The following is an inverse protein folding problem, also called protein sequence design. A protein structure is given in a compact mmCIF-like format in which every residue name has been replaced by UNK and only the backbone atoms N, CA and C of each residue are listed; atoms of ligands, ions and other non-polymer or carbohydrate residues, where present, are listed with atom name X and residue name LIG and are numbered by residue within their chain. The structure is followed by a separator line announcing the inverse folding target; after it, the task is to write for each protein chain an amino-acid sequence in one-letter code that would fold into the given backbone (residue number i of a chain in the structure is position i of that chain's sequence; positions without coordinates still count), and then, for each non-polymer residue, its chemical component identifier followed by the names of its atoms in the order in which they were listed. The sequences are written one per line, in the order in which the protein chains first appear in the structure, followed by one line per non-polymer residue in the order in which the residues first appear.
data_IF_994165211310
#
_entry.id   IF_994165211310
#
_cell.length_a   1.000
_cell.length_b   1.000
_cell.length_c   1.000
_cell.angle_alpha   90.00
_cell.angle_beta   90.00
_cell.angle_gamma   90.00
#
_symmetry.space_group_name_H-M   'P 1'
#
loop_
_entity.id
_entity.type
_entity.pdbx_description
1 polymer ?
#
# COMPACT_ATOMS: atom_id res chain seq x y z
N UNK A 1 14.92 5.19 -30.32
CA UNK A 1 15.08 6.50 -30.26
C UNK A 1 16.62 7.33 -30.03
N UNK A 2 17.04 7.51 -31.29
CA UNK A 2 17.90 8.07 -32.00
C UNK A 2 17.52 8.29 -33.37
N UNK A 3 18.02 9.05 -33.95
CA UNK A 3 18.91 9.83 -34.34
C UNK A 3 18.52 11.14 -35.31
N UNK A 4 18.42 12.20 -34.50
CA UNK A 4 18.33 13.31 -35.03
C UNK A 4 19.11 14.57 -34.68
N UNK A 5 20.52 14.26 -35.26
CA UNK A 5 22.03 15.27 -35.03
C UNK A 5 21.78 16.32 -34.93
N UNK A 6 20.72 17.29 -34.53
CA UNK A 6 19.99 18.83 -34.64
C UNK A 6 19.20 18.74 -33.48
N UNK A 7 19.27 18.82 -31.98
CA UNK A 7 18.92 19.17 -30.83
C UNK A 7 19.55 19.16 -29.88
N UNK A 8 19.76 20.47 -29.49
CA UNK A 8 20.62 21.17 -28.49
C UNK A 8 19.91 20.84 -27.15
N UNK A 9 18.79 20.19 -27.18
CA UNK A 9 18.43 19.41 -25.79
C UNK A 9 19.08 18.32 -24.75
N UNK A 10 19.33 18.37 -23.68
CA UNK A 10 19.94 17.53 -22.60
C UNK A 10 18.74 17.20 -22.07
N UNK A 11 18.39 15.71 -22.03
CA UNK A 11 17.54 15.16 -21.12
C UNK A 11 18.14 14.67 -19.75
N UNK A 12 17.25 15.41 -19.25
CA UNK A 12 17.21 14.58 -17.87
C UNK A 12 16.26 13.53 -16.98
N UNK A 13 16.77 13.04 -16.40
CA UNK A 13 15.69 11.77 -16.10
C UNK A 13 15.69 11.87 -14.45
N UNK A 14 14.42 12.09 -13.73
CA UNK A 14 14.69 11.98 -12.30
C UNK A 14 14.30 10.46 -12.16
N UNK A 15 14.78 9.52 -11.41
CA UNK A 15 14.09 8.15 -11.09
C UNK A 15 14.67 7.90 -9.78
N UNK A 16 13.99 6.76 -9.24
CA UNK A 16 14.00 6.23 -7.82
C UNK A 16 15.46 4.81 -8.01
N UNK A 17 15.44 3.97 -6.93
CA UNK A 17 16.26 2.61 -7.70
C UNK A 17 16.19 1.63 -8.43
N UNK A 18 14.42 2.15 -9.14
CA UNK A 18 14.43 1.31 -10.20
C UNK A 18 15.64 1.41 -11.65
N UNK A 19 16.04 2.33 -11.58
CA UNK A 19 17.50 2.57 -12.62
C UNK A 19 18.54 2.14 -12.43
N UNK A 20 18.72 1.45 -11.11
CA UNK A 20 19.83 1.12 -10.12
C UNK A 20 19.56 -0.81 -10.87
N UNK A 21 18.53 -0.98 -11.09
CA UNK A 21 18.80 -2.34 -11.61
C UNK A 21 17.49 -3.16 -12.98
N UNK A 22 16.27 -2.32 -12.68
CA UNK A 22 15.10 -2.59 -13.51
C UNK A 22 15.32 -1.96 -14.89
N UNK A 23 15.31 -0.54 -14.76
CA UNK A 23 15.24 -0.02 -16.02
C UNK A 23 16.71 0.24 -16.94
N UNK A 24 16.95 0.34 -18.18
CA UNK A 24 18.37 0.77 -18.87
C UNK A 24 17.87 1.70 -19.91
N UNK A 25 18.32 3.43 -19.76
CA UNK A 25 18.06 4.30 -19.76
C UNK A 25 19.31 3.70 -20.86
N UNK A 26 19.39 4.91 -22.51
CA UNK A 26 20.22 4.71 -23.26
C UNK A 26 20.93 6.25 -23.12
N UNK A 27 22.15 6.25 -23.40
CA UNK A 27 23.12 7.77 -23.36
C UNK A 27 22.98 8.06 -22.00
N UNK A 28 23.20 7.85 -21.17
CA UNK A 28 23.23 8.17 -19.85
C UNK A 28 24.60 8.51 -19.67
N UNK A 29 25.60 9.79 -19.43
CA UNK A 29 26.74 9.87 -19.01
C UNK A 29 26.84 10.71 -18.14
N UNK A 30 26.11 11.10 -17.88
CA UNK A 30 26.13 11.62 -16.32
C UNK A 30 24.79 11.70 -15.66
N UNK A 31 25.40 10.66 -13.88
CA UNK A 31 24.56 10.24 -12.58
C UNK A 31 24.81 11.31 -11.38
N UNK A 32 23.76 11.70 -11.20
CA UNK A 32 23.86 12.86 -9.69
C UNK A 32 23.00 11.52 -8.60
N UNK A 33 23.99 11.14 -7.45
CA UNK A 33 23.89 10.19 -6.74
C UNK A 33 23.45 10.84 -5.93
N UNK A 34 22.25 11.03 -4.63
CA UNK A 34 21.72 11.37 -3.60
C UNK A 34 21.92 10.88 -2.75
N UNK A 35 22.54 9.65 -2.96
CA UNK A 35 22.75 8.62 -1.86
C UNK A 35 21.97 7.55 -0.81
N UNK A 36 20.74 8.31 -1.44
CA UNK A 36 19.25 7.78 -0.35
C UNK A 36 18.28 6.88 -1.02
N UNK A 37 17.30 5.97 -0.14
CA UNK A 37 16.40 4.93 -1.20
C UNK A 37 15.10 5.09 -0.02
N UNK A 38 14.47 4.91 -0.38
CA UNK A 38 12.90 4.65 0.49
C UNK A 38 12.84 3.08 0.40
N UNK A 39 13.12 2.27 1.26
CA UNK A 39 12.78 0.90 1.77
C UNK A 39 11.94 0.47 2.27
N UNK A 40 10.71 -0.01 2.26
CA UNK A 40 9.56 -1.02 3.40
C UNK A 40 10.63 -2.27 4.66
N UNK A 41 10.79 -1.53 5.39
CA UNK A 41 11.08 -2.26 6.35
C UNK A 41 10.09 -3.05 7.60
N UNK A 42 9.97 -4.43 7.96
CA UNK A 42 9.06 -4.50 8.24
C UNK A 42 9.49 -4.66 10.03
N UNK A 43 8.64 -4.16 11.08
CA UNK A 43 9.29 -3.96 12.56
C UNK A 43 8.80 -5.09 13.52
N UNK A 44 9.38 -6.27 13.09
CA UNK A 44 8.63 -7.41 14.12
C UNK A 44 8.05 -7.16 15.65
N UNK A 45 8.75 -6.35 16.52
CA UNK A 45 8.07 -5.93 17.87
C UNK A 45 6.82 -4.86 17.74
N UNK A 46 6.75 -4.31 16.91
CA UNK A 46 5.40 -3.33 16.21
C UNK A 46 4.10 -3.93 15.57
N UNK A 47 4.66 -5.38 15.19
CA UNK A 47 3.87 -5.65 13.44
C UNK A 47 3.90 -4.88 12.71
N UNK A 48 4.57 -4.15 12.60
CA UNK A 48 4.17 -2.83 11.52
C UNK A 48 5.08 -2.89 9.97
N UNK A 49 4.73 -2.85 9.17
CA UNK A 49 5.47 -2.44 8.21
C UNK A 49 6.01 -1.34 7.86
N UNK A 50 7.09 0.12 7.95
CA UNK A 50 7.48 1.33 8.16
C UNK A 50 8.41 1.40 6.59
N UNK A 51 8.08 2.39 5.75
CA UNK A 51 8.91 3.47 4.79
C UNK A 51 9.31 4.06 5.36
N UNK A 52 11.00 3.47 5.12
CA UNK A 52 11.69 4.18 5.67
C UNK A 52 12.71 4.97 5.03
N UNK A 53 13.48 6.30 5.04
CA UNK A 53 13.96 6.99 3.97
C UNK A 53 15.40 6.93 5.07
N UNK A 54 16.29 6.00 3.89
CA UNK A 54 17.89 5.57 4.53
C UNK A 54 18.85 6.06 3.45
N UNK A 55 20.52 6.09 3.90
CA UNK A 55 21.57 6.03 2.98
C UNK A 55 21.47 4.38 2.15
N UNK A 56 21.67 4.77 1.45
CA UNK A 56 21.94 3.60 0.35
C UNK A 56 23.63 2.26 0.74
N UNK A 57 23.44 1.30 0.45
CA UNK A 57 24.68 0.78 0.52
C UNK A 57 26.06 0.89 -0.76
N UNK A 58 27.23 0.78 0.16
CA UNK A 58 28.26 0.99 -1.32
C UNK A 58 28.05 0.34 -2.53
N UNK A 59 27.53 -1.09 -2.36
CA UNK A 59 27.67 -1.75 -3.35
C UNK A 59 26.43 -1.14 -4.45
N UNK A 60 25.39 -0.45 -4.01
CA UNK A 60 24.57 0.36 -4.62
C UNK A 60 25.30 1.63 -4.93
N UNK A 61 25.61 1.88 -4.41
CA UNK A 61 26.53 3.22 -5.15
C UNK A 61 27.44 3.23 -6.30
N UNK A 62 28.08 1.91 -6.07
CA UNK A 62 28.94 1.46 -6.91
C UNK A 62 27.77 1.28 -8.77
N UNK A 63 27.00 0.34 -8.65
CA UNK A 63 25.44 0.13 -9.48
C UNK A 63 25.19 1.53 -9.57
N UNK A 64 25.09 2.49 -9.04
CA UNK A 64 24.49 3.50 -9.84
C UNK A 64 25.47 4.81 -10.85
N UNK A 65 26.76 4.47 -10.08
CA UNK A 65 28.12 5.07 -11.02
C UNK A 65 28.22 4.20 -12.01
N UNK A 66 28.03 2.85 -11.91
CA UNK A 66 27.62 2.34 -13.19
C UNK A 66 27.31 2.37 -14.36
N UNK A 67 25.92 2.80 -13.82
CA UNK A 67 24.82 3.60 -15.00
C UNK A 67 25.64 4.90 -15.99
N UNK A 68 26.21 5.47 -15.64
CA UNK A 68 27.23 6.38 -16.36
C UNK A 68 28.03 6.05 -17.71
N UNK A 69 28.57 4.95 -17.21
CA UNK A 69 29.32 4.46 -17.70
C UNK A 69 29.44 3.34 -19.29
N UNK A 70 27.77 3.33 -19.35
CA UNK A 70 27.56 2.07 -20.28
C UNK A 70 28.19 1.87 -21.35
N UNK A 71 27.49 2.97 -22.40
CA UNK A 71 27.97 3.68 -23.67
C UNK A 71 28.88 4.64 -24.14
N UNK A 72 29.65 4.87 -23.21
CA UNK A 72 30.73 6.06 -23.33
C UNK A 72 31.23 6.38 -21.78
N UNK A 73 32.47 6.70 -21.93
CA UNK A 73 33.21 7.22 -20.66
C UNK A 73 32.24 9.13 -19.64
N UNK A 74 31.55 8.02 -18.40
CA UNK A 74 30.93 9.01 -17.96
C UNK A 74 31.26 9.43 -16.74
N UNK A 75 30.41 10.45 -15.66
CA UNK A 75 30.40 10.90 -14.83
C UNK A 75 29.54 10.68 -13.82
N UNK A 76 29.66 10.24 -12.60
CA UNK A 76 29.18 10.23 -11.37
C UNK A 76 29.30 10.73 -10.40
N UNK A 77 28.62 11.93 -9.90
CA UNK A 77 28.43 13.45 -8.53
C UNK A 77 27.41 12.80 -7.65
N UNK A 78 28.59 12.02 -6.56
CA UNK A 78 27.88 11.46 -5.18
C UNK A 78 27.88 12.94 -4.57
N UNK A 79 26.69 13.51 -4.01
CA UNK A 79 26.18 14.65 -3.07
C UNK A 79 26.54 14.36 -1.21
N UNK A 80 27.56 12.71 -1.16
CA UNK A 80 27.56 12.13 0.25
C UNK A 80 28.75 12.04 0.25
N UNK A 81 29.57 11.60 1.29
CA UNK A 81 31.02 11.02 1.60
C UNK A 81 30.83 9.36 1.73
N UNK A 82 31.82 8.62 0.85
CA UNK A 82 31.47 7.14 1.09
C UNK A 82 31.77 6.80 1.71
N UNK A 83 32.43 7.28 2.46
CA UNK A 83 32.83 6.74 3.73
C UNK A 83 31.57 6.68 5.16
N UNK A 84 30.35 7.70 4.92
CA UNK A 84 28.92 8.30 5.44
C UNK A 84 28.56 6.80 5.31
N UNK A 85 28.77 5.74 3.87
CA UNK A 85 27.93 4.08 3.48
C UNK A 85 28.69 2.87 4.38
N UNK A 86 28.04 3.11 5.69
CA UNK A 86 28.11 1.96 6.51
C UNK A 86 28.29 0.56 5.95
N UNK A 87 26.80 0.53 5.34
CA UNK A 87 26.49 -0.97 4.68
C UNK A 87 27.52 -0.59 3.83
N UNK A 88 27.92 -2.38 3.67
CA UNK A 88 28.48 -2.57 2.32
C UNK A 88 27.77 -2.97 1.07
N UNK A 89 26.63 -3.98 1.65
CA UNK A 89 26.00 -4.19 0.53
C UNK A 89 24.12 -4.71 1.34
N UNK A 90 23.16 -4.39 -0.04
CA UNK A 90 22.09 -4.42 0.03
C UNK A 90 21.35 -5.74 1.00
N UNK A 91 20.66 -5.31 1.79
CA UNK A 91 20.04 -6.42 3.16
C UNK A 91 19.39 -7.26 1.81
N UNK A 92 18.86 -8.37 1.94
CA UNK A 92 18.30 -9.40 1.83
C UNK A 92 16.52 -9.40 2.00
N UNK A 93 15.49 -9.25 1.02
CA UNK A 93 14.10 -8.72 1.62
C UNK A 93 13.92 -9.52 2.68
N UNK A 94 13.99 -11.07 2.47
CA UNK A 94 13.90 -12.15 3.44
C UNK A 94 14.57 -11.58 5.00
N UNK A 95 15.17 -10.50 5.06
CA UNK A 95 15.43 -10.46 6.75
C UNK A 95 15.04 -9.03 7.08
N UNK A 96 14.10 -8.41 6.59
CA UNK A 96 13.25 -7.29 6.64
C UNK A 96 12.13 -6.96 6.16
N UNK A 97 11.74 -8.15 5.67
CA UNK A 97 9.97 -8.48 5.04
C UNK A 97 9.33 -8.64 5.66
N UNK A 98 7.98 -8.91 6.21
CA UNK A 98 6.87 -10.02 6.90
C UNK A 98 6.94 -11.19 6.22
N UNK A 99 7.25 -12.08 6.94
CA UNK A 99 7.27 -13.50 6.10
C UNK A 99 5.87 -13.94 6.18
N UNK A 100 5.03 -13.59 6.67
CA UNK A 100 3.56 -14.65 6.95
C UNK A 100 3.53 -14.76 5.49
N UNK A 101 2.88 -14.16 4.56
CA UNK A 101 2.56 -14.86 3.42
C UNK A 101 3.35 -15.75 2.50
N UNK A 102 4.52 -15.34 2.71
CA UNK A 102 5.85 -16.76 2.56
C UNK A 102 5.63 -17.83 3.02
N UNK A 103 5.44 -17.44 4.34
CA UNK A 103 5.11 -19.02 5.34
C UNK A 103 3.90 -20.14 4.75
N UNK A 104 2.24 -18.59 4.62
CA UNK A 104 1.65 -19.63 4.00
C UNK A 104 1.76 -20.05 2.77
N UNK A 105 2.54 -19.63 1.98
CA UNK A 105 3.16 -20.49 0.53
C UNK A 105 3.75 -21.46 0.73
N UNK A 106 4.98 -21.46 1.46
CA UNK A 106 5.80 -22.69 1.70
C UNK A 106 4.69 -23.71 2.14
N UNK A 107 4.02 -23.63 3.40
CA UNK A 107 3.05 -24.75 3.96
C UNK A 107 2.34 -24.97 2.93
N UNK A 108 1.57 -24.00 1.86
CA UNK A 108 0.00 -24.01 1.04
C UNK A 108 0.77 -25.41 -0.24
N UNK A 109 2.49 -25.65 -0.13
CA UNK A 109 3.53 -26.57 -0.80
C UNK A 109 3.48 -27.60 -0.11
N UNK A 110 3.18 -28.06 1.03
CA UNK A 110 3.68 -28.95 2.02
C UNK A 110 4.87 -29.14 2.32
N UNK A 111 5.57 -28.00 2.21
CA UNK A 111 7.03 -28.08 2.45
C UNK A 111 6.60 -27.35 4.41
N UNK A 112 7.70 -27.72 5.10
CA UNK A 112 8.09 -26.85 6.50
C UNK A 112 8.80 -25.87 6.79
N UNK A 113 8.73 -25.08 6.61
CA UNK A 113 9.25 -23.24 6.39
C UNK A 113 10.81 -23.38 7.59
N UNK A 114 10.70 -24.40 8.57
CA UNK A 114 11.88 -24.35 9.23
C UNK A 114 12.77 -25.51 8.92
N UNK A 115 12.95 -25.95 7.69
CA UNK A 115 13.56 -26.91 7.24
C UNK A 115 13.94 -26.41 6.01
N UNK A 116 13.04 -25.02 5.31
CA UNK A 116 13.58 -24.80 3.86
C UNK A 116 15.24 -24.35 3.72
N UNK A 117 15.59 -24.79 2.70
CA UNK A 117 16.91 -24.08 2.94
C UNK A 117 17.19 -22.83 2.34
N UNK A 118 16.70 -21.82 2.46
CA UNK A 118 17.16 -20.35 2.73
C UNK A 118 18.19 -19.96 2.48
N UNK A 119 18.66 -18.96 1.18
CA UNK A 119 20.41 -18.69 1.07
C UNK A 119 20.47 -18.11 2.63
N UNK A 120 19.66 -17.12 2.74
CA UNK A 120 20.32 -16.48 3.86
C UNK A 120 18.76 -16.88 4.81
N UNK A 121 18.96 -17.36 6.21
CA UNK A 121 18.00 -17.36 6.71
C UNK A 121 17.47 -16.50 7.38
N UNK A 122 16.07 -16.33 7.66
CA UNK A 122 15.39 -15.44 8.65
C UNK A 122 15.95 -16.12 9.84
N UNK A 123 15.48 -14.87 10.90
CA UNK A 123 15.70 -15.11 12.70
C UNK A 123 14.50 -16.08 12.61
N UNK A 124 14.70 -17.47 13.28
CA UNK A 124 13.87 -18.02 13.94
C UNK A 124 12.75 -17.50 14.69
N UNK A 125 13.44 -16.38 15.17
CA UNK A 125 11.26 -15.72 15.77
C UNK A 125 10.89 -14.98 15.60
N UNK A 126 11.22 -14.59 14.33
CA UNK A 126 10.49 -14.20 13.16
C UNK A 126 9.50 -14.76 12.32
N UNK A 127 10.10 -16.24 11.73
CA UNK A 127 9.16 -17.29 11.32
C UNK A 127 8.26 -18.05 12.39
N UNK A 128 8.72 -18.21 13.83
CA UNK A 128 7.42 -18.85 14.74
C UNK A 128 6.08 -17.72 14.86
N UNK A 129 6.91 -16.26 14.87
CA UNK A 129 5.58 -15.11 15.03
C UNK A 129 4.55 -14.89 13.57
N UNK A 130 5.25 -15.75 12.70
CA UNK A 130 4.22 -15.86 11.27
C UNK A 130 3.49 -17.24 11.25
N UNK A 131 3.84 -17.93 12.13
CA UNK A 131 3.69 -19.55 12.62
C UNK A 131 2.02 -19.01 13.59
N UNK A 132 2.44 -18.02 14.76
CA UNK A 132 1.52 -17.68 15.56
C UNK A 132 0.63 -17.17 14.56
N UNK A 133 0.91 -15.84 14.26
CA UNK A 133 -0.36 -15.45 13.28
C UNK A 133 -0.87 -16.07 12.66
N UNK A 134 -0.60 -16.80 11.47
CA UNK A 134 -1.15 -17.61 11.11
C UNK A 134 -2.40 -19.28 11.96
N UNK A 135 -1.89 -19.49 12.42
CA UNK A 135 -2.87 -19.96 13.42
C UNK A 135 -3.95 -19.31 14.26
N UNK A 136 -3.68 -18.00 14.69
CA UNK A 136 -4.77 -16.98 14.94
C UNK A 136 -5.86 -16.83 14.41
N UNK A 137 -5.42 -16.51 12.42
CA UNK A 137 -6.19 -16.27 11.40
C UNK A 137 -6.71 -17.69 10.81
N UNK A 138 -6.08 -18.66 11.74
CA UNK A 138 -6.73 -19.99 11.16
C UNK A 138 -6.58 -20.49 9.81
N UNK A 139 -5.47 -20.05 9.38
CA UNK A 139 -5.15 -20.54 7.98
C UNK A 139 -3.77 -22.04 8.08
N UNK A 140 -3.46 -22.06 9.28
CA UNK A 140 -3.28 -23.19 9.40
C UNK A 140 -4.46 -24.04 10.86
N UNK A 141 -3.39 -25.01 11.08
CA UNK A 141 -4.44 -25.76 12.48
C UNK A 141 -3.31 -26.48 13.61
N UNK A 142 -3.49 -26.81 14.46
CA UNK A 142 -2.38 -27.09 15.71
C UNK A 142 -1.78 -28.03 15.35
N UNK A 143 -1.41 -28.54 14.31
CA UNK A 143 -0.61 -29.45 14.10
C UNK A 143 0.21 -28.98 12.54
N UNK A 144 -0.03 -27.42 12.57
CA UNK A 144 0.69 -26.52 11.27
C UNK A 144 0.30 -27.32 10.01
N UNK A 145 -0.99 -27.68 9.63
CA UNK A 145 -1.22 -28.14 8.38
C UNK A 145 -2.43 -26.79 7.99
N UNK A 146 -1.72 -27.11 6.33
CA UNK A 146 -3.24 -25.92 5.51
C UNK A 146 -4.57 -26.22 5.85
N UNK A 147 -4.95 -25.30 5.96
CA UNK A 147 -6.89 -25.50 6.71
C UNK A 147 -7.06 -24.75 5.13
N UNK A 148 -8.28 -24.76 4.53
CA UNK A 148 -9.07 -24.59 3.61
C UNK A 148 -9.39 -22.67 3.36
N UNK A 149 -9.43 -22.01 4.84
CA UNK A 149 -8.96 -21.02 4.54
C UNK A 149 -8.08 -20.35 4.23
N UNK A 150 -7.03 -21.18 4.97
CA UNK A 150 -4.98 -20.83 4.79
C UNK A 150 -5.13 -21.04 2.61
N UNK A 151 -5.91 -21.84 2.32
CA UNK A 151 -6.02 -22.38 0.87
C UNK A 151 -6.06 -20.99 0.23
N UNK A 152 -7.48 -20.70 0.73
CA UNK A 152 -8.07 -19.38 0.17
C UNK A 152 -6.97 -18.51 0.34
N UNK A 153 -6.14 -17.86 1.04
CA UNK A 153 -5.78 -16.88 1.48
C UNK A 153 -3.87 -16.63 -0.08
N UNK A 154 -3.79 -18.23 0.52
CA UNK A 154 -2.74 -18.21 -0.26
C UNK A 154 -3.00 -17.95 -1.64
N UNK A 155 -4.05 -18.23 -2.60
CA UNK A 155 -4.74 -18.07 -3.73
C UNK A 155 -5.25 -16.46 -3.70
N UNK A 156 -5.25 -15.52 -2.99
CA UNK A 156 -5.66 -14.09 -2.64
C UNK A 156 -4.29 -13.60 -3.09
N UNK A 157 -3.58 -13.91 -2.51
CA UNK A 157 -1.88 -13.50 -2.57
C UNK A 157 -1.27 -12.22 -2.35
N UNK A 158 -1.78 -12.11 -1.30
CA UNK A 158 -1.23 -11.15 -0.53
C UNK A 158 -1.40 -11.16 1.34
N UNK A 159 -0.98 -10.06 2.10
CA UNK A 159 -0.51 -10.33 3.58
C UNK A 159 -1.82 -10.80 4.02
N UNK A 160 -1.77 -11.85 4.77
CA UNK A 160 -2.86 -12.94 5.35
C UNK A 160 -3.98 -11.75 6.32
N UNK A 161 -3.24 -11.29 6.66
CA UNK A 161 -4.18 -9.28 7.55
C UNK A 161 -5.26 -9.64 6.74
N UNK A 162 -4.84 -8.84 5.19
CA UNK A 162 -5.59 -8.16 4.57
C UNK A 162 -6.41 -9.29 4.12
N UNK A 163 -6.24 -10.20 3.99
CA UNK A 163 -6.94 -11.86 3.49
C UNK A 163 -8.27 -11.89 4.44
N UNK A 164 -7.40 -12.12 5.99
CA UNK A 164 -8.45 -12.30 6.81
C UNK A 164 -9.43 -10.54 6.96
N UNK A 165 -8.99 -9.53 7.02
CA UNK A 165 -9.92 -8.83 6.87
C UNK A 165 -11.15 -8.76 5.95
N UNK A 166 -10.53 -8.91 4.87
CA UNK A 166 -11.82 -9.46 3.06
C UNK A 166 -12.60 -10.32 3.59
N UNK A 167 -12.25 -11.48 4.20
CA UNK A 167 -13.14 -12.63 3.78
C UNK A 167 -13.86 -12.29 5.25
N UNK A 168 -13.70 -12.09 6.78
CA UNK A 168 -14.20 -11.72 7.70
C UNK A 168 -15.49 -10.93 7.43
N UNK A 169 -14.75 -9.71 6.72
CA UNK A 169 -16.07 -8.77 6.84
C UNK A 169 -16.57 -9.13 5.45
N UNK A 170 -16.17 -9.74 4.62
CA UNK A 170 -17.56 -10.52 3.55
C UNK A 170 -18.21 -11.44 4.24
N UNK A 171 -18.04 -12.49 5.29
CA UNK A 171 -18.76 -13.19 5.66
C UNK A 171 -19.80 -12.81 6.98
N UNK A 172 -19.54 -11.40 7.74
CA UNK A 172 -20.65 -11.06 8.31
C UNK A 172 -21.05 -9.81 7.54
N UNK A 173 -20.90 -9.01 6.29
CA UNK A 173 -21.68 -8.38 5.85
C UNK A 173 -21.38 -8.60 3.89
N UNK A 174 -21.86 -9.51 4.07
CA UNK A 174 -22.05 -9.51 2.20
C UNK A 174 -22.02 -8.65 1.38
N UNK A 175 -23.14 -7.63 1.35
CA UNK A 175 -23.43 -6.74 0.69
C UNK A 175 -22.12 -5.48 0.50
N UNK A 176 -21.34 -5.00 1.31
CA UNK A 176 -20.24 -4.58 0.97
C UNK A 176 -18.91 -4.99 0.53
N UNK A 177 -18.74 -6.05 0.02
CA UNK A 177 -17.87 -7.07 -0.76
C UNK A 177 -17.25 -6.22 -1.58
N UNK A 178 -17.59 -5.41 -2.51
CA UNK A 178 -17.60 -4.27 -3.55
C UNK A 178 -16.35 -3.34 -3.28
N UNK A 179 -17.06 -2.83 -1.93
CA UNK A 179 -16.33 -1.55 -0.88
C UNK A 179 -14.70 -2.15 -0.81
N UNK A 180 -15.28 -3.65 0.15
CA UNK A 180 -13.80 -3.94 0.87
C UNK A 180 -12.81 -4.27 -0.14
N UNK A 181 -13.41 -5.23 -1.07
CA UNK A 181 -12.35 -5.58 -2.31
C UNK A 181 -11.78 -4.27 -2.89
N UNK A 182 -12.24 -2.97 -3.08
CA UNK A 182 -11.28 -1.94 -3.30
C UNK A 182 -11.02 -1.25 -2.68
N UNK A 183 -10.83 -1.50 -1.24
CA UNK A 183 -10.26 -1.12 -0.48
C UNK A 183 -8.95 -1.53 -0.02
N UNK A 184 -8.91 -3.16 -0.31
CA UNK A 184 -8.02 -4.27 -0.26
C UNK A 184 -6.94 -3.42 -1.36
N UNK A 185 -7.71 -3.83 -2.42
CA UNK A 185 -6.79 -3.64 -3.65
C UNK A 185 -6.14 -2.32 -3.61
N UNK A 186 -6.66 -1.39 -3.33
CA UNK A 186 -5.94 -0.02 -2.83
C UNK A 186 -4.93 0.09 -2.18
N UNK A 187 -5.16 -1.12 -0.41
CA UNK A 187 -4.02 -0.55 -0.42
C UNK A 187 -2.79 -1.86 -0.11
N UNK A 188 -2.93 -2.70 -0.83
CA UNK A 188 -1.60 -3.76 -1.66
C UNK A 188 -1.32 -2.82 -2.82
N UNK A 189 -1.63 -2.12 -3.29
CA UNK A 189 -1.41 -1.77 -4.39
C UNK A 189 -0.21 -0.41 -4.13
N UNK A 190 1.26 -0.58 -4.06
CA UNK A 190 2.16 0.53 -3.77
C UNK A 190 1.95 1.99 -5.11
N UNK A 191 2.26 3.02 -4.53
CA UNK A 191 2.20 3.95 -5.41
C UNK A 191 0.65 4.60 -6.15
N UNK A 192 0.00 4.33 -4.98
CA UNK A 192 -1.52 4.35 -5.37
C UNK A 192 -1.41 6.19 -5.28
N UNK A 193 -1.31 6.59 -3.67
CA UNK A 193 -1.19 8.11 -3.95
C UNK A 193 0.36 8.46 -3.67
N UNK A 194 1.48 7.48 -3.84
CA UNK A 194 2.97 8.05 -3.92
C UNK A 194 3.03 7.71 -5.50
N UNK A 195 2.86 9.24 -6.37
CA UNK A 195 4.24 9.84 -6.62
C UNK A 195 3.78 10.77 -7.96
N UNK A 196 4.46 12.30 -7.36
CA UNK A 196 4.44 13.01 -8.20
C UNK A 196 3.20 13.82 -7.78
N UNK A 197 2.92 13.98 -6.48
CA UNK A 197 2.16 16.13 -6.33
C UNK A 197 2.93 16.72 -6.88
N UNK A 198 2.86 16.37 -8.17
CA UNK A 198 3.60 17.84 -8.85
C UNK A 198 4.65 18.29 -9.10
N UNK A 199 5.75 18.51 -10.30
CA UNK A 199 6.85 18.99 -10.38
C UNK A 199 6.77 20.13 -10.08
N UNK A 200 5.52 20.92 -10.32
CA UNK A 200 5.57 22.38 -10.92
C UNK A 200 4.62 22.67 -9.70
N UNK A 201 4.68 24.17 -8.99
CA UNK A 201 3.74 24.60 -8.14
C UNK A 201 2.52 24.96 -8.49
N UNK A 202 1.89 24.85 -9.52
CA UNK A 202 0.56 24.85 -9.83
C UNK A 202 -0.14 22.98 -9.78
N UNK A 203 1.02 22.37 -10.15
CA UNK A 203 0.42 20.80 -10.11
C UNK A 203 0.21 20.33 -8.31
N UNK A 204 0.84 21.39 -7.70
CA UNK A 204 0.85 20.83 -6.18
C UNK A 204 -0.01 21.52 -5.85
N UNK A 205 -0.88 22.79 -5.98
CA UNK A 205 -1.74 23.52 -5.56
C UNK A 205 -3.13 22.83 -6.31
N UNK A 206 -2.81 22.42 -7.61
CA UNK A 206 -4.29 21.58 -7.61
C UNK A 206 -4.15 20.06 -6.98
N UNK A 207 -2.94 19.64 -6.82
CA UNK A 207 -3.34 18.48 -5.95
C UNK A 207 -3.70 18.63 -4.73
N UNK A 208 -3.33 19.61 -3.68
CA UNK A 208 -3.45 20.07 -2.35
C UNK A 208 -5.03 20.74 -2.46
N UNK A 209 -5.65 21.48 -3.40
CA UNK A 209 -7.00 21.37 -3.69
C UNK A 209 -8.26 20.40 -3.73
N UNK A 210 -7.74 19.31 -4.32
CA UNK A 210 -8.11 17.99 -4.68
C UNK A 210 -8.41 17.39 -3.24
N UNK A 211 -7.75 17.34 -2.41
CA UNK A 211 -7.30 16.95 -0.88
C UNK A 211 -8.20 17.48 -0.38
N UNK A 212 -8.26 18.31 -0.37
CA UNK A 212 -9.17 19.71 0.35
C UNK A 212 -10.50 19.37 -0.22
N UNK A 213 -11.01 18.85 -1.33
CA UNK A 213 -12.51 19.12 -2.04
C UNK A 213 -12.74 17.88 -1.85
N UNK A 214 -11.82 16.74 -1.95
CA UNK A 214 -12.52 15.65 -1.49
C UNK A 214 -12.38 15.61 0.05
N UNK A 215 -11.74 16.55 1.13
CA UNK A 215 -12.06 16.22 2.43
C UNK A 215 -13.64 17.66 2.90
N UNK A 216 -14.41 17.86 1.71
CA UNK A 216 -15.54 18.48 2.12
C UNK A 216 -16.44 17.34 2.01
N UNK A 217 -16.35 16.52 1.52
CA UNK A 217 -17.36 14.74 0.96
C UNK A 217 -17.12 14.22 1.57
N UNK A 218 -16.07 13.48 2.09
CA UNK A 218 -15.52 12.19 3.03
C UNK A 218 -14.87 12.59 4.27
N UNK A 219 -14.95 11.68 4.77
CA UNK A 219 -14.34 11.43 6.37
C UNK A 219 -13.53 10.61 6.27
N UNK A 220 -12.73 9.94 5.38
CA UNK A 220 -12.10 8.55 5.29
C UNK A 220 -11.24 9.16 3.82
N UNK A 221 -9.46 8.65 3.97
CA UNK A 221 -8.99 8.75 3.12
C UNK A 221 -9.15 7.62 2.08
N UNK A 222 -9.56 6.25 2.79
CA UNK A 222 -9.71 5.22 2.09
C UNK A 222 -11.11 5.35 0.93
N UNK A 223 -12.07 5.65 1.56
CA UNK A 223 -12.91 6.13 0.70
C UNK A 223 -13.53 6.90 -0.23
N UNK A 224 -12.25 8.04 -0.17
CA UNK A 224 -12.16 9.31 -1.18
C UNK A 224 -11.41 8.64 -1.80
N UNK A 225 -10.34 7.91 -1.77
CA UNK A 225 -9.65 7.01 -2.44
C UNK A 225 -10.54 5.61 -3.02
N UNK A 226 -11.73 5.00 -2.36
CA UNK A 226 -12.29 4.46 -3.58
C UNK A 226 -13.35 4.79 -4.66
N UNK A 227 -13.93 6.44 -3.97
CA UNK A 227 -14.53 6.92 -4.52
C UNK A 227 -13.71 7.72 -6.19
N UNK A 228 -12.64 8.29 -5.87
CA UNK A 228 -11.67 8.55 -6.90
C UNK A 228 -11.47 7.25 -7.90
N UNK A 229 -11.24 5.89 -7.31
CA UNK A 229 -11.55 4.79 -8.12
C UNK A 229 -12.54 4.58 -9.02
N UNK A 230 -13.83 4.35 -8.26
CA UNK A 230 -14.87 4.37 -8.91
C UNK A 230 -15.20 5.34 -9.97
N UNK A 231 -14.70 6.61 -10.06
CA UNK A 231 -14.83 7.71 -11.01
C UNK A 231 -13.99 7.53 -12.25
N UNK A 232 -12.69 6.77 -11.96
CA UNK A 232 -11.81 5.85 -13.03
C UNK A 232 -12.17 4.65 -13.65
N UNK A 233 -12.84 3.98 -13.02
CA UNK A 233 -13.81 2.91 -13.62
C UNK A 233 -15.08 3.31 -14.75
N UNK A 234 -15.95 3.90 -14.16
CA UNK A 234 -16.87 4.65 -15.15
C UNK A 234 -16.21 6.22 -15.99
N UNK A 235 -14.96 6.24 -16.28
CA UNK A 235 -14.65 6.97 -17.25
C UNK A 235 -14.82 6.38 -18.43
N UNK A 236 -15.29 7.10 -19.40
CA UNK A 236 -15.84 6.66 -20.88
C UNK A 236 -16.21 4.78 -20.85
N UNK A 237 -17.37 5.51 -20.23
CA UNK A 237 -18.15 3.86 -20.63
C UNK A 237 -18.59 3.85 -22.66
N UNK A 238 -18.79 2.29 -22.25
CA UNK A 238 -18.41 1.74 -23.64
C UNK A 238 -20.36 1.65 -24.09
N UNK A 239 -20.56 1.85 -25.28
CA UNK A 239 -22.12 1.52 -25.53
C UNK A 239 -22.50 0.12 -26.19
N UNK A 240 -22.69 -0.70 -25.42
CA UNK A 240 -23.22 -2.14 -25.56
C UNK A 240 -23.90 -2.21 -27.04
N UNK A 241 -24.03 -1.20 -27.87
CA UNK A 241 -25.04 -1.42 -29.31
C UNK A 241 -23.61 -0.91 -30.08
N UNK A 242 -23.07 0.16 -30.47
CA UNK A 242 -22.13 0.84 -31.03
C UNK A 242 -21.22 0.10 -30.55
N UNK A 243 -20.00 -0.26 -29.48
CA UNK A 243 -19.14 -1.00 -29.05
C UNK A 243 -18.27 0.07 -29.56
N UNK A 244 -19.07 1.73 -29.53
CA UNK A 244 -17.84 3.32 -28.96
C UNK A 244 -18.17 3.82 -27.69
N UNK A 245 -17.37 4.52 -27.63
CA UNK A 245 -17.28 5.03 -26.14
C UNK A 245 -17.77 6.08 -26.29
N UNK A 246 -18.94 6.32 -24.90
CA UNK A 246 -19.71 7.39 -25.15
C UNK A 246 -19.29 8.84 -25.05
N UNK A 247 -18.01 8.86 -24.94
CA UNK A 247 -17.06 10.59 -24.41
C UNK A 247 -16.15 10.51 -25.82
N UNK A 248 -15.28 9.92 -26.39
CA UNK A 248 -14.53 10.20 -27.03
C UNK A 248 -14.80 9.48 -28.60
N UNK A 249 -15.75 8.56 -28.68
CA UNK A 249 -16.18 7.95 -29.95
C UNK A 249 -15.42 7.07 -30.31
N UNK A 250 -14.56 6.59 -29.76
CA UNK A 250 -13.28 5.44 -29.55
C UNK A 250 -13.64 3.98 -29.62
N UNK A 251 -13.71 3.82 -30.90
CA UNK A 251 -14.08 2.25 -30.53
C UNK A 251 -13.50 1.39 -30.29
N UNK A 252 -13.93 0.63 -29.07
CA UNK A 252 -12.79 -0.04 -28.32
C UNK A 252 -13.41 -2.01 -28.24
N UNK A 253 -12.20 -2.78 -27.75
CA UNK A 253 -12.94 -4.46 -27.75
C UNK A 253 -13.25 -4.43 -26.77
N UNK A 254 -12.73 -3.83 -25.65
CA UNK A 254 -13.13 -3.97 -24.12
C UNK A 254 -14.71 -3.79 -24.15
N UNK A 255 -15.40 -4.45 -23.20
CA UNK A 255 -16.81 -4.42 -23.06
C UNK A 255 -17.63 -2.98 -22.11
N UNK A 256 -16.86 -2.95 -21.22
CA UNK A 256 -17.03 -2.30 -19.98
C UNK A 256 -16.18 -0.83 -19.79
N UNK A 257 -15.35 -0.60 -20.36
CA UNK A 257 -14.58 0.98 -20.30
C UNK A 257 -13.56 1.11 -21.17
N UNK A 258 -13.30 2.15 -21.85
CA UNK A 258 -12.84 3.36 -22.87
C UNK A 258 -11.23 3.32 -22.25
N UNK A 259 -10.29 2.99 -22.35
CA UNK A 259 -8.73 3.01 -21.92
C UNK A 259 -8.39 4.07 -22.32
N UNK A 260 -9.05 5.08 -23.00
CA UNK A 260 -8.60 6.83 -23.79
C UNK A 260 -9.26 7.53 -22.29
N UNK A 261 -10.28 7.53 -22.49
CA UNK A 261 -10.43 7.95 -21.37
C UNK A 261 -10.43 7.83 -19.89
N UNK A 262 -9.98 6.95 -19.71
CA UNK A 262 -9.35 6.41 -18.48
C UNK A 262 -7.80 6.96 -18.09
N UNK A 263 -7.41 6.82 -19.26
CA UNK A 263 -5.86 7.56 -19.23
C UNK A 263 -5.97 9.38 -18.64
N UNK A 264 -6.71 9.61 -19.88
CA UNK A 264 -7.60 11.24 -20.27
C UNK A 264 -8.33 11.30 -18.36
N UNK A 265 -8.72 10.81 -17.15
CA UNK A 265 -9.23 10.72 -16.22
C UNK A 265 -7.97 10.66 -15.62
N UNK A 266 -7.23 9.94 -15.53
CA UNK A 266 -5.74 9.48 -14.93
C UNK A 266 -5.45 11.28 -14.93
N UNK A 267 -4.73 11.65 -16.65
CA UNK A 267 -3.48 12.67 -16.51
C UNK A 267 -4.64 14.04 -16.01
N UNK A 268 -5.68 14.00 -16.29
CA UNK A 268 -6.18 14.89 -15.69
C UNK A 268 -6.08 15.50 -14.32
N UNK A 269 -6.37 14.36 -13.85
CA UNK A 269 -6.28 14.25 -12.02
C UNK A 269 -4.57 13.84 -11.28
N UNK A 270 -3.76 14.12 -12.31
CA UNK A 270 -2.22 13.45 -11.86
C UNK A 270 -2.08 11.90 -10.61
N UNK A 271 -3.26 11.10 -11.37
CA UNK A 271 -2.94 9.87 -11.09
C UNK A 271 -2.44 9.02 -11.76
N UNK A 272 -1.81 8.02 -10.98
CA UNK A 272 -0.81 6.56 -11.85
C UNK A 272 -2.05 5.61 -12.03
N UNK A 273 -1.93 6.20 -13.38
CA UNK A 273 -2.88 5.03 -14.56
C UNK A 273 -2.67 3.48 -14.47
N UNK A 274 -1.20 3.35 -13.99
CA UNK A 274 -0.62 1.60 -13.77
C UNK A 274 -1.21 1.39 -12.73
N UNK A 275 -1.03 2.02 -11.71
CA UNK A 275 -1.77 1.37 -10.13
C UNK A 275 -2.95 1.37 -10.08
N UNK A 276 -3.99 2.74 -11.40
CA UNK A 276 -5.31 1.94 -10.64
C UNK A 276 -5.53 0.77 -11.67
N UNK A 277 -5.08 0.39 -13.02
CA UNK A 277 -5.06 -0.69 -13.93
C UNK A 277 -4.71 -1.90 -12.66
N UNK A 278 -3.63 -1.51 -11.22
CA UNK A 278 -3.39 -2.92 -11.10
C UNK A 278 -4.11 -3.39 -9.73
N UNK A 279 -4.84 -2.00 -9.43
CA UNK A 279 -6.34 -1.97 -8.44
C UNK A 279 -7.84 -2.57 -9.48
N UNK A 280 -7.55 -2.33 -9.96
CA UNK A 280 -8.67 -2.98 -11.48
C UNK A 280 -8.92 -5.03 -11.21
N UNK A 281 -7.34 -4.88 -11.90
CA UNK A 281 -6.57 -6.38 -11.88
C UNK A 281 -6.61 -7.30 -10.53
N UNK A 282 -6.32 -6.61 -9.64
CA UNK A 282 -6.18 -7.63 -8.07
C UNK A 282 -8.06 -7.17 -6.95
N UNK A 283 -8.45 -6.24 -7.61
CA UNK A 283 -10.21 -6.84 -7.42
C UNK A 283 -10.69 -7.63 -7.84
N UNK A 284 -10.60 -7.61 -9.66
CA UNK A 284 -11.20 -8.81 -10.32
C UNK A 284 -10.93 -10.12 -10.00
N UNK A 285 -9.19 -10.66 -9.95
CA UNK A 285 -8.71 -11.41 -9.28
C UNK A 285 -10.00 -12.03 -7.80
N UNK A 286 -9.67 -10.84 -6.96
CA UNK A 286 -10.54 -11.16 -5.83
C UNK A 286 -11.99 -11.42 -5.77
N UNK A 287 -12.72 -10.79 -6.45
CA UNK A 287 -14.37 -10.81 -6.27
C UNK A 287 -14.22 -12.43 -7.15
N UNK A 288 -13.32 -12.42 -8.25
CA UNK A 288 -13.45 -13.98 -8.69
C UNK A 288 -12.97 -15.08 -7.89
N UNK A 289 -11.71 -14.95 -7.04
CA UNK A 289 -12.00 -15.55 -5.87
C UNK A 289 -12.83 -16.20 -5.07
N UNK A 290 -13.58 -14.95 -4.53
CA UNK A 290 -14.37 -15.16 -2.93
C UNK A 290 -16.01 -15.38 -4.16
N UNK A 291 -16.04 -15.41 -5.04
CA UNK A 291 -17.35 -15.79 -5.33
C UNK A 291 -17.53 -17.01 -6.32
N UNK A 292 -16.04 -18.30 -6.10
CA UNK A 292 -16.14 -19.09 -6.67
C UNK A 292 -16.54 -20.02 -5.87
N UNK A 293 -17.40 -21.08 -6.32
CA UNK A 293 -18.25 -21.94 -5.74
C UNK A 293 -17.45 -22.81 -5.03
N UNK A 294 -16.19 -22.91 -5.15
CA UNK A 294 -15.12 -24.28 -4.55
C UNK A 294 -14.87 -23.67 -2.96
N UNK A 295 -15.22 -22.23 -2.88
CA UNK A 295 -14.76 -22.01 -1.46
C UNK A 295 -16.23 -22.17 -0.15
N UNK A 296 -17.37 -22.38 -0.79
CA UNK A 296 -18.91 -22.26 0.00
C UNK A 296 -18.53 -21.24 0.89
N UNK A 297 -18.28 -20.25 0.53
CA UNK A 297 -18.24 -19.11 1.32
C UNK A 297 -19.92 -18.44 1.45
N UNK A 298 -20.84 -18.53 2.71
CA UNK A 298 -22.25 -17.77 2.89
C UNK A 298 -21.79 -16.29 3.53
N UNK A 299 -21.77 -15.82 2.81
CA UNK A 299 -22.15 -13.84 2.87
C UNK A 299 -22.87 -13.37 3.93
N UNK A 300 -22.70 -12.43 4.89
CA UNK A 300 -23.37 -12.65 6.08
C UNK A 300 -24.78 -11.35 5.29
N UNK A 301 -25.39 -10.79 5.96
CA UNK A 301 -26.46 -10.30 5.70
C UNK A 301 -26.02 -8.56 6.22
N UNK A 302 -26.48 -7.76 5.39
CA UNK A 302 -26.79 -6.25 5.61
C UNK A 302 -27.11 -6.05 7.06
N UNK A 303 -26.23 -5.37 8.19
CA UNK A 303 -26.67 -4.67 9.49
C UNK A 303 -27.33 -3.49 9.02
N UNK A 304 -28.17 -3.09 10.04
CA UNK A 304 -28.23 -1.70 9.89
C UNK A 304 -27.26 -0.53 10.44
N UNK A 305 -26.18 -0.44 9.61
CA UNK A 305 -25.03 0.61 10.10
C UNK A 305 -24.17 0.76 8.67
N UNK A 306 -24.19 2.01 9.06
CA UNK A 306 -23.42 2.83 7.96
C UNK A 306 -22.02 1.97 7.39
N UNK A 307 -21.74 2.08 5.98
CA UNK A 307 -20.24 1.27 5.52
C UNK A 307 -19.20 1.76 5.99
N UNK A 308 -19.24 3.14 6.43
CA UNK A 308 -18.14 3.35 7.03
C UNK A 308 -17.80 2.66 8.57
N UNK A 309 -18.75 2.30 9.21
CA UNK A 309 -18.43 2.40 10.56
C UNK A 309 -18.20 0.69 10.21
N UNK A 310 -19.07 -0.11 9.34
CA UNK A 310 -18.23 -1.46 9.35
C UNK A 310 -16.77 -1.57 8.82
N UNK A 311 -16.44 -0.62 7.99
CA UNK A 311 -14.67 -0.42 7.20
C UNK A 311 -14.28 -0.31 8.51
N UNK A 312 -14.57 0.73 9.58
CA UNK A 312 -13.61 1.38 10.86
C UNK A 312 -13.29 0.32 11.57
N UNK A 313 -14.48 -0.81 11.90
CA UNK A 313 -14.49 -2.04 13.47
C UNK A 313 -13.50 -3.11 12.85
N UNK A 314 -13.77 -3.44 11.40
CA UNK A 314 -13.42 -4.58 11.17
C UNK A 314 -11.72 -4.35 10.77
N UNK A 315 -11.60 -2.64 10.05
CA UNK A 315 -10.07 -2.74 10.19
C UNK A 315 -9.47 -2.87 11.59
N UNK A 316 -9.76 -2.08 12.68
CA UNK A 316 -9.25 -2.17 14.13
C UNK A 316 -9.46 -3.50 14.16
N UNK A 317 -10.23 -4.46 14.11
CA UNK A 317 -10.31 -5.73 14.71
C UNK A 317 -9.27 -6.49 14.11
N UNK A 318 -8.51 -6.54 12.95
CA UNK A 318 -7.80 -7.02 12.09
C UNK A 318 -6.24 -6.45 12.04
N UNK A 319 -6.52 -4.72 12.71
CA UNK A 319 -4.83 -4.17 12.53
C UNK A 319 -5.04 -3.29 14.04
N UNK A 320 -4.63 -4.07 14.65
CA UNK A 320 -4.69 -3.26 16.21
C UNK A 320 -3.34 -2.54 16.50
N UNK A 321 -3.02 -2.69 15.80
CA UNK A 321 -1.21 -1.97 16.15
C UNK A 321 -1.60 -0.44 15.14
N UNK A 322 -2.15 -0.72 13.90
CA UNK A 322 -3.01 0.72 13.63
C UNK A 322 -3.52 1.26 13.90
N UNK A 323 -3.92 1.26 15.37
CA UNK A 323 -5.02 2.39 15.51
C UNK A 323 -4.47 3.50 16.20
N UNK A 324 -4.96 4.68 16.24
CA UNK A 324 -4.49 5.65 16.77
C UNK A 324 -5.45 6.97 17.08
N UNK A 325 -5.01 7.92 18.21
CA UNK A 325 -5.88 9.15 18.29
C UNK A 325 -4.95 10.58 18.08
N UNK A 326 -5.95 11.43 17.75
CA UNK A 326 -5.25 12.69 17.31
C UNK A 326 -4.90 13.48 18.74
N UNK A 327 -3.69 13.83 19.25
CA UNK A 327 -4.08 15.08 20.09
C UNK A 327 -3.93 16.03 20.34
N UNK A 328 -3.33 16.71 19.18
CA UNK A 328 -3.38 18.36 18.84
C UNK A 328 -3.59 18.83 17.80
N UNK A 329 -4.84 19.16 17.80
CA UNK A 329 -4.78 20.08 16.28
C UNK A 329 -4.51 21.10 15.70
N UNK A 330 -2.87 20.31 14.96
CA UNK A 330 -1.77 21.77 14.45
C UNK A 330 -0.87 21.90 15.59
N UNK A 331 0.16 20.79 16.07
CA UNK A 331 1.14 21.04 16.01
C UNK A 331 2.18 20.68 14.91
N UNK A 332 3.22 21.74 14.81
CA UNK A 332 3.61 21.66 13.66
C UNK A 332 4.35 20.20 13.34
N UNK A 333 4.56 19.42 13.67
CA UNK A 333 5.28 18.44 14.29
C UNK A 333 5.10 16.98 14.75
N UNK A 334 4.03 17.08 15.42
CA UNK A 334 3.35 15.63 16.68
C UNK A 334 1.85 16.07 16.84
N UNK A 335 0.94 15.54 15.63
CA UNK A 335 -0.24 15.87 16.09
C UNK A 335 -1.51 14.52 16.68
N UNK A 336 -0.96 13.41 16.85
CA UNK A 336 -1.36 12.31 16.96
C UNK A 336 -0.53 10.90 17.57
N UNK A 337 -1.14 10.05 18.36
CA UNK A 337 -0.35 8.91 19.10
C UNK A 337 -0.96 7.54 18.46
N UNK A 338 -0.26 6.82 18.54
CA UNK A 338 -0.73 5.54 17.97
C UNK A 338 -0.76 4.73 19.35
N UNK A 339 -1.96 3.77 19.59
CA UNK A 339 -2.32 3.64 20.86
C UNK A 339 -1.59 2.42 21.54
N UNK A 340 -1.57 1.61 20.63
CA UNK A 340 -0.72 -0.02 20.94
C UNK A 340 0.47 0.23 21.06
N UNK A 341 1.63 1.05 20.30
CA UNK A 341 2.86 0.91 20.52
C UNK A 341 3.02 2.53 21.26
N UNK A 342 2.57 3.11 21.53
CA UNK A 342 2.51 4.47 22.62
C UNK A 342 3.61 5.60 21.88
N UNK A 343 3.86 5.44 20.38
CA UNK A 343 4.46 6.26 20.00
C UNK A 343 3.94 7.85 19.05
N UNK A 344 4.95 9.05 18.79
CA UNK A 344 4.31 10.09 18.66
C UNK A 344 4.20 9.99 17.09
N UNK A 345 3.36 10.61 16.46
CA UNK A 345 2.98 10.62 14.67
C UNK A 345 2.25 12.13 14.28
N UNK A 346 2.92 12.11 12.96
CA UNK A 346 2.23 13.62 12.11
C UNK A 346 1.56 12.86 11.19
N UNK A 347 0.40 13.74 11.10
CA UNK A 347 -0.66 13.75 10.24
C UNK A 347 0.26 14.15 8.35
N UNK A 348 0.02 13.14 7.36
CA UNK A 348 0.25 13.47 6.42
C UNK A 348 -0.89 14.90 5.70
N UNK A 349 0.03 15.67 5.29
CA UNK A 349 -0.52 17.06 4.34
C UNK A 349 -1.48 16.49 3.27
N UNK A 350 -1.21 15.13 2.64
CA UNK A 350 -2.32 14.43 2.05
C UNK A 350 -3.44 14.09 2.59
N UNK A 351 -3.48 13.85 3.78
CA UNK A 351 -5.24 13.28 3.85
C UNK A 351 -6.12 14.25 3.83
N UNK A 352 -7.22 13.82 3.94
CA UNK A 352 -8.75 14.38 4.16
C UNK A 352 -9.08 14.61 5.63
N UNK A 353 -8.03 13.89 6.66
CA UNK A 353 -8.36 14.06 7.99
C UNK A 353 -7.43 15.70 8.74
N UNK A 354 -6.05 15.68 7.46
CA UNK A 354 -5.47 16.89 8.16
C UNK A 354 -6.23 18.36 7.64
N UNK A 355 -7.00 18.40 6.87
CA UNK A 355 -7.75 19.25 6.13
C UNK A 355 -9.29 19.81 6.87
N UNK A 356 -9.66 18.57 7.48
CA UNK A 356 -11.14 19.15 8.25
C UNK A 356 -10.93 19.28 9.61
N UNK A 357 -12.20 19.86 10.35
CA UNK A 357 -12.61 19.90 11.36
C UNK A 357 -12.98 18.71 12.26
N UNK A 358 -11.89 17.86 12.81
CA UNK A 358 -11.91 16.65 13.27
C UNK A 358 -13.37 16.60 14.73
N UNK A 359 -14.05 16.20 14.10
CA UNK A 359 -15.13 15.26 14.80
C UNK A 359 -15.09 14.32 15.72
N UNK A 360 -14.55 12.85 15.05
CA UNK A 360 -13.83 11.81 15.75
C UNK A 360 -12.48 12.01 16.04
N UNK A 361 -11.62 12.22 16.98
CA UNK A 361 -10.28 12.23 17.07
C UNK A 361 -9.61 10.65 16.66
N UNK A 362 -10.41 9.68 16.73
CA UNK A 362 -9.68 8.00 16.87
C UNK A 362 -9.92 7.46 15.54
N UNK A 363 -8.43 7.15 14.48
CA UNK A 363 -8.57 6.60 13.57
C UNK A 363 -7.96 5.21 13.53
N UNK A 364 -7.50 4.66 12.24
CA UNK A 364 -7.04 3.17 11.82
C UNK A 364 -5.97 3.90 10.90
N UNK A 365 -4.77 3.88 11.01
CA UNK A 365 -3.60 4.37 9.86
C UNK A 365 -2.72 2.71 8.99
N UNK A 366 -3.25 3.25 7.54
CA UNK A 366 -2.95 1.93 6.73
C UNK A 366 -1.75 2.01 6.22
N UNK A 367 -1.06 3.16 6.49
CA UNK A 367 0.31 3.83 5.92
C UNK A 367 1.12 4.62 7.34
N UNK A 368 2.17 4.07 7.34
CA UNK A 368 3.27 4.98 8.08
C UNK A 368 5.14 4.97 7.25
N UNK A 369 5.52 6.29 7.46
CA UNK A 369 6.42 6.43 7.11
C UNK A 369 7.86 7.38 7.96
N UNK A 370 8.60 6.61 7.90
CA UNK A 370 9.61 7.06 8.74
C UNK A 370 10.60 7.98 7.65
N UNK A 371 10.23 9.09 8.28
CA UNK A 371 11.23 10.39 7.59
C UNK A 371 12.85 9.77 8.00
N UNK A 372 13.79 10.75 6.96
CA UNK A 372 15.23 10.84 7.84
C UNK A 372 15.54 11.67 9.07
N UNK A 373 14.74 12.04 9.19
CA UNK A 373 14.44 13.14 10.90
C UNK A 373 14.06 12.29 12.38
N UNK A 374 14.00 11.22 11.98
CA UNK A 374 13.63 9.99 12.67
C UNK A 374 11.89 10.23 12.87
N UNK A 375 11.21 11.16 12.47
CA UNK A 375 9.67 11.13 12.28
C UNK A 375 8.99 10.60 11.46
N UNK A 376 7.67 10.01 12.14
CA UNK A 376 6.82 9.08 11.83
C UNK A 376 5.65 9.83 10.85
N UNK A 377 5.21 9.75 9.84
CA UNK A 377 4.61 10.56 9.31
C UNK A 377 3.19 9.17 8.70
N UNK A 378 1.97 9.26 8.92
CA UNK A 378 0.97 8.47 8.63
C UNK A 378 0.14 9.14 7.36
N UNK A 379 -0.46 8.24 6.88
CA UNK A 379 -1.26 8.30 5.78
C UNK A 379 -2.44 7.42 5.63
N UNK A 380 -3.16 7.12 5.07
CA UNK A 380 -4.38 6.29 4.34
C UNK A 380 -5.32 6.33 5.54
N UNK A 381 -5.56 7.04 6.28
CA UNK A 381 -6.41 7.37 7.57
C UNK A 381 -8.15 6.90 7.06
N UNK A 382 -8.76 6.07 8.22
CA UNK A 382 -9.92 5.78 8.48
C UNK A 382 -10.44 6.25 9.57
N UNK A 383 -11.35 6.79 10.04
CA UNK A 383 -11.71 7.49 11.53
C UNK A 383 -12.94 5.67 11.90
N UNK A 384 -12.22 5.93 12.95
CA UNK A 384 -12.85 4.75 13.83
C UNK A 384 -13.72 5.04 14.95
N UNK A 385 -14.57 4.10 15.54
CA UNK A 385 -15.42 4.63 17.55
C UNK A 385 -14.12 4.31 18.12
N UNK A 386 -14.18 5.02 19.38
CA UNK A 386 -13.28 4.89 20.54
C UNK A 386 -13.43 3.46 21.04
N UNK A 387 -12.70 2.68 21.66
CA UNK A 387 -12.68 2.10 21.88
C UNK A 387 -13.45 1.64 23.20
N UNK A 388 -14.28 0.37 23.06
CA UNK A 388 -15.58 0.07 24.47
C UNK A 388 -14.77 -0.03 25.40
N UNK A 389 -14.47 0.30 26.52
CA UNK A 389 -14.15 0.04 27.89
C UNK A 389 -14.65 -1.27 28.24
N UNK A 390 -13.99 -2.54 28.45
CA UNK A 390 -14.57 -3.59 29.05
C UNK A 390 -14.86 -2.85 30.48
N UNK A 391 -15.52 -3.30 31.75
CA UNK A 391 -16.12 -3.32 32.87
C UNK A 391 -14.87 -3.24 33.93
N UNK A 392 -13.82 -3.68 33.49
CA UNK A 392 -12.47 -4.17 34.07
C UNK A 392 -11.17 -3.34 33.79
N UNK A 393 -11.49 -1.64 33.20
CA UNK A 393 -10.75 -0.76 32.90
C UNK A 393 -9.87 -1.29 31.92
N UNK A 394 -9.35 -1.98 31.19
CA UNK A 394 -8.97 -2.70 29.92
C UNK A 394 -9.10 -1.89 28.99
N UNK A 395 -8.62 -1.60 28.13
CA UNK A 395 -9.24 -1.30 26.51
C UNK A 395 -9.56 -2.86 25.97
N UNK A 396 -10.61 -3.17 25.62
CA UNK A 396 -11.18 -4.09 25.03
C UNK A 396 -10.46 -3.61 23.51
N UNK A 397 -9.15 -4.73 22.97
CA UNK A 397 -8.70 -5.22 22.06
C UNK A 397 -10.00 -5.36 21.37
N UNK A 398 -10.16 -4.99 20.03
CA UNK A 398 -12.11 -5.52 19.14
C UNK A 398 -12.04 -7.73 18.91
N UNK A 399 -10.19 -7.79 19.27
CA UNK A 399 -10.04 -9.15 18.72
C UNK A 399 -10.93 -10.26 19.74
N UNK A 400 -11.59 -9.96 21.27
CA UNK A 400 -12.22 -10.85 22.02
C UNK A 400 -14.05 -10.43 21.66
N UNK A 401 -14.35 -11.00 20.24
CA UNK A 401 -15.52 -11.03 19.68
C UNK A 401 -15.46 -12.89 19.28
N UNK A 402 -15.92 -13.61 20.12
CA UNK A 402 -16.13 -14.93 20.13
C UNK A 402 -14.96 -16.36 19.39
N UNK A 403 -14.80 -16.87 20.09
CA UNK A 403 -14.52 -18.21 20.54
C UNK A 403 -15.60 -19.03 20.08
#
# INVERSE_FOLDING_TARGET
FDEDANNEIRMVVFCTNIAETSVTINNVRLVIDCGLVKEARFDNERRLTIIETMKISRSSADQRTGRAGRTAPGRCVRLYRLDDLIRQDIEPAILRSSLDLVTLQIICLQINPRKFPFIDPPDATILEASFDLLEQLSCIDTDHTITRRGQLFSELSFDPRYSAFLVDTYLEHGPILDLIATVVAILVTPGFRSDMVGALPEEKDAARNRIIDGAKDNESDLLCLVSIFRDWCSAGQIDSVTRQCQICHVPSAKKSSCACCRAAYSLSRLLNNRSLCAIENIYEATIKALTSPRWDLSPGSLVDREDSDILGVNLCKHFPERYGHILVKRARFEDAVMVKNNFLVALSENSVLFHRKIVNPHFIAMSIVKLSSGKHLIDQLHPCQPPTKSGDGRIKTIGSMNA
#
